data_IF_855918818070
#
_entry.id   IF_855918818070
#
_cell.length_a   1.000
_cell.length_b   1.000
_cell.length_c   1.000
_cell.angle_alpha   90.00
_cell.angle_beta   90.00
_cell.angle_gamma   90.00
#
_symmetry.space_group_name_H-M   'P 1'
#
loop_
_entity.id
_entity.type
_entity.pdbx_description
1 polymer ?
#
# COMPACT_ATOMS: atom_id res chain seq x y z
N UNK A 1 10.32 -12.45 23.11
CA UNK A 1 9.10 -12.33 21.82
C UNK A 1 9.94 -13.12 21.02
N UNK A 2 9.09 -13.95 20.90
CA UNK A 2 9.68 -15.57 19.71
C UNK A 2 9.70 -14.45 18.61
N UNK A 3 10.31 -14.63 18.10
CA UNK A 3 10.61 -14.31 16.34
C UNK A 3 10.05 -15.34 15.70
N UNK A 4 9.11 -15.45 15.33
CA UNK A 4 8.25 -16.31 13.96
C UNK A 4 9.16 -16.46 12.87
N UNK A 5 9.09 -17.65 12.01
CA UNK A 5 9.58 -17.87 10.64
C UNK A 5 8.83 -17.23 10.03
N UNK A 6 9.32 -16.12 8.92
CA UNK A 6 9.23 -15.41 8.11
C UNK A 6 7.75 -16.01 7.54
N UNK A 7 6.79 -15.67 6.88
CA UNK A 7 5.92 -16.25 6.31
C UNK A 7 5.13 -15.51 5.41
N UNK A 8 4.84 -15.94 4.18
CA UNK A 8 3.89 -15.26 3.27
C UNK A 8 2.51 -14.93 3.59
N UNK A 9 1.97 -14.05 3.57
CA UNK A 9 0.53 -13.82 3.88
C UNK A 9 -0.22 -14.57 2.74
N UNK A 10 -1.64 -15.40 3.77
CA UNK A 10 -2.08 -15.88 2.20
C UNK A 10 -3.29 -15.42 1.55
N UNK A 11 -3.96 -15.08 0.44
CA UNK A 11 -5.21 -14.41 0.16
C UNK A 11 -6.63 -14.16 1.23
N UNK A 12 -6.35 -15.26 1.58
CA UNK A 12 -7.54 -15.76 3.23
C UNK A 12 -7.22 -14.18 4.63
N UNK A 13 -5.93 -14.25 4.61
CA UNK A 13 -5.33 -13.45 5.73
C UNK A 13 -5.67 -11.85 4.89
N UNK A 14 -5.26 -12.01 3.60
CA UNK A 14 -5.31 -10.50 3.14
C UNK A 14 -6.72 -10.38 3.22
N UNK A 15 -7.50 -10.80 2.47
CA UNK A 15 -8.80 -10.13 2.78
C UNK A 15 -9.52 -10.36 3.86
N UNK A 16 -9.32 -10.87 4.66
CA UNK A 16 -10.02 -10.67 6.11
C UNK A 16 -9.16 -9.27 6.73
N UNK A 17 -8.07 -8.74 6.42
CA UNK A 17 -7.43 -7.57 6.77
C UNK A 17 -8.42 -6.09 6.26
N UNK A 18 -8.48 -6.23 4.79
CA UNK A 18 -9.00 -5.51 3.56
C UNK A 18 -10.66 -5.14 4.09
N UNK A 19 -10.88 -6.41 4.12
CA UNK A 19 -12.49 -6.34 4.74
C UNK A 19 -13.03 -5.77 6.32
N UNK A 20 -11.80 -5.51 7.01
CA UNK A 20 -11.53 -4.88 8.21
C UNK A 20 -11.73 -3.26 8.31
N UNK A 21 -10.61 -3.35 7.46
CA UNK A 21 -10.89 -1.66 6.56
C UNK A 21 -11.96 -1.38 5.79
N UNK A 22 -12.17 -2.01 4.67
CA UNK A 22 -13.47 -1.52 4.08
C UNK A 22 -14.97 -1.20 5.15
N UNK A 23 -14.88 -2.08 5.97
CA UNK A 23 -15.75 -1.61 6.83
C UNK A 23 -16.00 -0.83 7.98
N UNK A 24 -14.36 -0.73 8.61
CA UNK A 24 -14.42 0.03 9.33
C UNK A 24 -14.04 1.35 9.22
N UNK A 25 -13.16 1.79 8.69
CA UNK A 25 -11.94 2.91 8.48
C UNK A 25 -12.55 3.64 6.93
N UNK A 26 -13.42 3.08 6.11
CA UNK A 26 -13.55 3.82 4.85
C UNK A 26 -14.58 4.73 4.93
N UNK A 27 -14.70 6.38 4.57
CA UNK A 27 -13.55 6.93 4.14
C UNK A 27 -12.88 7.16 5.31
N UNK A 28 -11.69 7.51 4.68
CA UNK A 28 -10.07 7.97 5.97
C UNK A 28 -9.61 8.69 5.33
N UNK A 29 -8.87 10.04 6.18
CA UNK A 29 -8.23 10.95 5.69
C UNK A 29 -6.62 10.29 6.08
N UNK A 30 -5.77 10.08 4.79
CA UNK A 30 -4.29 9.95 4.76
C UNK A 30 -3.46 11.51 5.84
N UNK A 31 -2.97 10.90 6.62
CA UNK A 31 -1.82 11.75 7.46
C UNK A 31 -0.36 11.71 7.18
N UNK A 32 -0.05 10.53 7.29
CA UNK A 32 1.27 10.51 7.15
C UNK A 32 1.98 8.87 6.42
N UNK A 33 2.95 9.27 6.50
CA UNK A 33 3.84 7.83 6.04
C UNK A 33 5.13 7.60 6.54
N UNK A 34 5.90 6.34 6.67
CA UNK A 34 6.97 6.64 6.99
C UNK A 34 7.76 5.05 6.80
N UNK A 35 9.17 4.81 6.57
CA UNK A 35 9.36 3.94 5.78
C UNK A 35 11.12 3.34 6.79
N UNK A 36 10.37 2.05 8.06
CA UNK A 36 11.19 2.10 8.90
C UNK A 36 12.56 0.96 8.29
N UNK A 37 12.20 -0.22 7.04
CA UNK A 37 13.02 -0.58 6.23
C UNK A 37 12.81 0.07 5.07
N UNK A 38 13.99 -1.24 4.51
CA UNK A 38 13.87 -1.01 2.69
C UNK A 38 12.75 -1.52 2.14
N UNK A 39 11.93 -2.27 2.78
CA UNK A 39 11.25 -3.33 1.88
C UNK A 39 9.29 -2.92 2.87
N UNK A 40 9.41 -2.12 3.40
CA UNK A 40 8.26 -1.90 4.91
C UNK A 40 8.14 -0.27 4.66
N UNK A 41 6.67 -0.27 4.42
CA UNK A 41 6.00 1.19 4.72
C UNK A 41 5.00 1.34 6.12
N UNK A 42 4.80 2.01 6.56
CA UNK A 42 3.74 2.58 7.77
C UNK A 42 2.93 3.53 7.33
N UNK A 43 1.82 3.21 7.01
CA UNK A 43 0.96 4.20 6.59
C UNK A 43 -0.08 4.37 8.17
N UNK A 44 -0.13 5.87 8.03
CA UNK A 44 -1.22 6.71 8.69
C UNK A 44 -2.48 7.26 8.52
N UNK A 45 -3.59 6.58 8.58
CA UNK A 45 -4.60 7.13 8.47
C UNK A 45 -5.77 7.99 9.31
N UNK A 46 -6.38 8.88 9.31
CA UNK A 46 -6.85 9.60 10.39
C UNK A 46 -8.93 9.50 10.20
N UNK A 47 -9.53 8.87 11.14
CA UNK A 47 -10.74 8.84 10.96
C UNK A 47 -11.19 10.04 12.00
N UNK A 48 -12.67 10.21 12.14
CA UNK A 48 -12.95 11.42 13.13
C UNK A 48 -12.55 10.89 14.54
N UNK A 49 -12.49 10.07 15.35
CA UNK A 49 -12.02 9.49 16.76
C UNK A 49 -11.01 8.58 17.18
N UNK A 50 -10.52 8.74 15.61
CA UNK A 50 -9.82 7.06 15.99
C UNK A 50 -8.45 7.38 14.53
N UNK A 51 -7.25 6.89 15.33
CA UNK A 51 -6.15 7.00 14.12
C UNK A 51 -5.91 5.21 13.76
N UNK A 52 -5.49 5.17 12.76
CA UNK A 52 -5.09 3.51 12.19
C UNK A 52 -4.18 3.92 11.09
N UNK A 53 -2.91 2.64 12.17
CA UNK A 53 -1.71 2.72 11.51
C UNK A 53 -1.62 0.94 10.35
N UNK A 54 -1.72 1.39 9.01
CA UNK A 54 -0.86 -0.11 8.56
C UNK A 54 0.64 -0.36 8.07
N UNK A 55 0.96 -1.36 8.26
CA UNK A 55 1.48 -1.66 7.84
C UNK A 55 1.82 -2.85 6.78
N UNK A 56 2.84 -1.97 5.60
CA UNK A 56 2.89 -3.02 4.10
C UNK A 56 4.41 -3.26 4.19
N UNK A 57 4.33 -4.46 3.74
CA UNK A 57 5.96 -4.90 3.54
C UNK A 57 5.87 -5.51 1.92
N UNK A 58 7.13 -5.02 1.48
CA UNK A 58 7.56 -5.97 0.40
C UNK A 58 8.31 -7.15 -0.06
N UNK A 59 8.52 -6.88 1.61
CA UNK A 59 9.85 -8.43 1.70
C UNK A 59 9.92 -9.17 1.21
N UNK A 60 10.27 -10.47 0.33
CA UNK A 60 10.20 -11.60 -0.74
C UNK A 60 9.85 -12.16 0.27
N UNK A 61 10.23 -12.64 1.04
CA UNK A 61 10.37 -13.60 2.51
C UNK A 61 8.96 -13.52 3.27
N UNK A 62 8.66 -12.62 3.51
CA UNK A 62 7.19 -11.96 4.57
C UNK A 62 6.39 -10.80 3.99
N UNK A 63 6.09 -10.87 2.50
CA UNK A 63 5.05 -9.86 2.13
C UNK A 63 3.85 -9.78 3.02
N UNK A 64 3.30 -8.93 3.38
CA UNK A 64 1.53 -8.59 4.04
C UNK A 64 1.88 -7.09 4.03
N UNK A 65 0.37 -7.07 4.80
CA UNK A 65 -0.53 -5.97 4.63
C UNK A 65 -1.19 -6.10 6.60
N UNK A 66 -0.64 -5.31 7.68
CA UNK A 66 -1.51 -5.51 8.62
C UNK A 66 -1.64 -4.56 9.34
N UNK A 67 -2.79 -4.29 10.03
CA UNK A 67 -3.09 -3.28 11.00
C UNK A 67 -1.88 -2.88 12.44
N UNK A 68 -1.47 -2.68 13.01
CA UNK A 68 -0.66 -2.28 13.58
C UNK A 68 -0.92 -1.01 14.77
N UNK A 69 -0.11 -1.01 16.14
CA UNK A 69 -0.56 -0.13 17.20
C UNK A 69 1.22 1.03 16.24
N UNK A 70 0.94 2.28 17.08
CA UNK A 70 1.36 3.72 16.54
C UNK A 70 2.93 3.14 16.93
N UNK A 71 3.73 2.99 15.90
CA UNK A 71 4.80 3.26 15.65
C UNK A 71 5.60 4.24 16.37
N UNK A 72 7.20 4.15 16.67
CA UNK A 72 7.73 5.33 17.39
C UNK A 72 8.18 5.99 15.38
N UNK A 73 8.34 7.28 15.84
CA UNK A 73 8.82 8.03 15.16
C UNK A 73 10.14 7.89 14.03
N UNK A 74 10.47 7.88 12.94
CA UNK A 74 11.26 7.36 12.61
C UNK A 74 12.44 8.73 11.97
N UNK A 75 13.65 8.98 12.61
CA UNK A 75 13.75 10.54 11.69
C UNK A 75 14.48 10.17 10.53
N UNK A 76 13.98 9.73 10.23
CA UNK A 76 14.97 9.73 8.97
C UNK A 76 13.76 9.37 7.93
N UNK A 77 14.09 9.89 6.34
CA UNK A 77 12.97 9.95 5.56
C UNK A 77 13.66 8.96 4.17
N UNK A 78 12.73 8.31 3.54
CA UNK A 78 12.81 7.77 2.32
C UNK A 78 12.45 8.96 1.04
N UNK A 79 13.31 8.61 -0.52
CA UNK A 79 12.38 9.43 -1.20
C UNK A 79 10.84 8.54 -1.31
N UNK A 80 10.58 7.44 -1.18
CA UNK A 80 9.26 6.18 -1.15
C UNK A 80 8.12 7.09 -0.05
N UNK A 81 9.14 7.00 0.91
CA UNK A 81 7.81 7.97 1.95
C UNK A 81 7.70 9.16 1.78
N UNK A 82 8.47 10.34 1.16
CA UNK A 82 8.39 11.54 1.42
C UNK A 82 7.42 12.08 -0.26
N UNK A 83 7.86 10.75 -1.57
CA UNK A 83 6.64 11.31 -2.35
C UNK A 83 5.34 10.94 -2.01
N UNK A 84 5.11 9.76 -1.22
CA UNK A 84 3.72 9.12 -0.73
C UNK A 84 3.22 10.56 0.74
N UNK A 85 3.82 10.49 1.91
CA UNK A 85 3.57 11.17 2.23
C UNK A 85 2.99 12.88 1.58
N UNK A 86 4.08 13.38 1.07
CA UNK A 86 3.65 14.69 0.15
C UNK A 86 2.44 14.74 -0.48
N UNK A 87 2.47 13.77 -1.45
CA UNK A 87 1.31 13.43 -2.52
C UNK A 87 0.03 12.78 -1.86
N UNK A 88 -0.08 12.54 -0.90
CA UNK A 88 -1.95 12.01 -0.70
C UNK A 88 -1.76 12.74 0.58
N UNK A 89 -0.90 13.70 1.37
CA UNK A 89 -1.26 14.60 2.27
C UNK A 89 -2.61 15.30 2.57
N UNK A 90 -3.52 14.77 3.39
CA UNK A 90 -4.80 15.75 3.47
C UNK A 90 -6.01 14.89 2.43
N UNK A 91 -5.68 14.21 1.78
CA UNK A 91 -6.13 13.28 1.07
C UNK A 91 -7.13 12.25 1.40
N UNK A 92 -8.15 11.89 0.77
CA UNK A 92 -9.39 10.60 1.24
C UNK A 92 -9.23 9.64 0.85
N UNK A 93 -8.63 7.79 1.46
CA UNK A 93 -8.86 6.92 0.98
C UNK A 93 -10.25 6.68 0.95
N UNK A 94 -10.60 6.00 -0.19
CA UNK A 94 -12.13 6.06 -0.42
C UNK A 94 -12.41 5.06 -1.22
N UNK A 95 -11.36 3.98 -1.93
CA UNK A 95 -11.66 2.57 -1.88
C UNK A 95 -10.70 1.61 -1.86
N UNK A 96 -10.93 0.34 -1.50
CA UNK A 96 -9.93 -0.90 -0.87
C UNK A 96 -10.74 -1.63 -2.59
N UNK A 97 -9.44 -1.69 -3.08
CA UNK A 97 -9.73 -3.52 -4.22
C UNK A 97 -9.22 -4.23 -3.86
N UNK A 98 -8.99 -5.34 -4.57
CA UNK A 98 -8.00 -6.61 -4.61
C UNK A 98 -8.57 -7.35 -5.46
N UNK A 99 -7.43 -8.04 -6.41
CA UNK A 99 -8.21 -9.05 -7.32
C UNK A 99 -8.43 -10.44 -6.43
N UNK A 100 -9.21 -11.26 -6.79
CA UNK A 100 -9.84 -12.38 -6.42
C UNK A 100 -9.62 -13.07 -6.32
N UNK A 101 -7.88 -13.46 -7.26
CA UNK A 101 -6.95 -14.36 -7.40
C UNK A 101 -5.61 -14.26 -6.89
N UNK A 102 -5.05 -12.83 -7.22
CA UNK A 102 -4.12 -12.78 -7.11
C UNK A 102 -3.72 -12.04 -5.40
N UNK A 103 -2.84 -11.76 -5.25
CA UNK A 103 -2.01 -10.63 -4.39
C UNK A 103 -2.09 -9.40 -4.34
N UNK A 104 -2.56 -8.80 -5.20
CA UNK A 104 -3.02 -7.34 -5.02
C UNK A 104 -4.14 -6.65 -4.94
N UNK A 105 -3.59 -5.64 -4.31
CA UNK A 105 -4.55 -4.27 -3.33
C UNK A 105 -4.62 -3.35 -3.96
N UNK A 106 -5.21 -2.30 -3.98
CA UNK A 106 -5.25 -0.84 -5.19
C UNK A 106 -6.07 -0.30 -3.82
N UNK A 107 -5.95 0.88 -3.53
CA UNK A 107 -5.94 1.99 -2.31
C UNK A 107 -6.01 2.96 -3.68
N UNK A 108 -7.81 3.90 -3.42
CA UNK A 108 -7.75 4.78 -4.18
C UNK A 108 -8.43 5.86 -3.39
N UNK A 109 -7.62 7.04 -3.89
CA UNK A 109 -7.27 8.33 -2.75
C UNK A 109 -8.06 9.79 -3.59
N UNK A 110 -8.80 10.18 -3.01
CA UNK A 110 -9.36 11.27 -3.81
C UNK A 110 -9.39 12.55 -2.95
N UNK A 111 -9.60 14.10 -3.33
CA UNK A 111 -9.32 14.85 -2.76
C UNK A 111 -10.06 15.09 -1.55
N UNK A 112 -11.09 14.40 -1.68
CA UNK A 112 -12.29 14.46 -0.43
C UNK A 112 -13.24 13.53 -0.81
N UNK A 113 -13.91 12.93 -0.29
CA UNK A 113 -14.79 11.72 -0.23
C UNK A 113 -15.52 12.26 -1.30
N UNK A 114 -16.28 11.61 -2.89
CA UNK A 114 -17.07 12.22 -3.01
C UNK A 114 -16.39 12.56 -4.96
N UNK A 115 -15.54 12.58 -4.35
CA UNK A 115 -14.59 13.45 -6.00
C UNK A 115 -14.01 11.70 -6.15
N UNK A 116 -13.71 12.65 -7.76
CA UNK A 116 -13.10 11.33 -8.26
C UNK A 116 -11.93 10.85 -7.99
N UNK A 117 -10.93 9.61 -8.23
CA UNK A 117 -9.97 9.18 -7.65
C UNK A 117 -8.65 9.70 -8.50
N UNK A 118 -7.88 10.46 -7.68
CA UNK A 118 -6.67 10.44 -8.46
C UNK A 118 -5.49 10.46 -8.05
N UNK A 119 -5.52 9.08 -7.21
CA UNK A 119 -4.02 8.95 -7.07
C UNK A 119 -4.97 7.24 -6.60
N UNK A 120 -3.20 6.32 -6.73
CA UNK A 120 -3.20 5.28 -6.24
C UNK A 120 -1.96 4.49 -5.46
N UNK A 121 -2.54 3.53 -4.19
CA UNK A 121 -1.18 3.07 -4.14
C UNK A 121 -1.27 1.22 -4.35
N UNK A 122 -0.48 0.67 -5.42
CA UNK A 122 -0.94 -0.61 -5.69
C UNK A 122 0.35 -1.60 -4.52
N UNK A 123 -0.42 -2.47 -3.90
CA UNK A 123 0.53 -3.51 -3.22
C UNK A 123 0.41 -4.91 -3.86
N UNK A 124 1.24 -5.14 -4.51
CA UNK A 124 1.75 -6.97 -4.70
C UNK A 124 2.60 -7.60 -4.06
N UNK A 125 1.44 -8.39 -2.97
CA UNK A 125 2.19 -9.50 -1.96
C UNK A 125 2.68 -10.70 -2.36
N UNK A 126 3.41 -11.08 -3.74
CA UNK A 126 3.27 -11.65 -4.26
C UNK A 126 4.88 -12.72 -4.23
N UNK A 127 5.77 -13.13 -2.74
CA UNK A 127 6.76 -13.63 -2.93
C UNK A 127 8.32 -12.40 -2.87
N UNK A 128 8.98 -12.89 -3.59
CA UNK A 128 10.22 -12.34 -3.96
C UNK A 128 9.75 -11.09 -4.92
N UNK A 129 8.60 -11.35 -5.94
CA UNK A 129 8.15 -10.46 -6.80
C UNK A 129 7.38 -9.85 -6.04
N UNK A 130 7.22 -9.38 -5.08
CA UNK A 130 6.73 -8.35 -4.13
C UNK A 130 6.74 -7.05 -4.38
N UNK A 131 5.59 -5.87 -4.55
CA UNK A 131 6.67 -4.98 -4.56
C UNK A 131 5.31 -3.24 -4.27
N UNK A 132 5.53 -2.50 -4.24
CA UNK A 132 5.00 -0.77 -4.08
C UNK A 132 4.91 -0.32 -5.19
N UNK A 133 3.58 0.30 -5.33
CA UNK A 133 3.62 1.30 -6.93
C UNK A 133 2.34 2.47 -6.27
N UNK A 134 3.24 3.68 -6.41
CA UNK A 134 1.98 4.98 -6.26
C UNK A 134 2.12 5.82 -7.35
N UNK A 135 0.75 5.73 -7.51
CA UNK A 135 0.48 6.21 -9.41
C UNK A 135 -0.11 7.60 -9.08
N UNK A 136 -0.27 8.19 -10.07
CA UNK A 136 -1.12 9.50 -10.56
C UNK A 136 -2.30 8.56 -11.55
N UNK A 137 -3.33 9.38 -11.20
CA UNK A 137 -4.85 9.41 -12.00
C UNK A 137 -4.87 8.49 -13.63
N UNK A 138 -3.88 8.66 -14.02
CA UNK A 138 -3.61 8.12 -15.30
C UNK A 138 -3.08 6.43 -15.51
N UNK A 139 -3.06 6.08 -13.82
CA UNK A 139 -2.24 5.07 -13.66
C UNK A 139 -0.44 5.13 -14.14
N UNK A 140 0.15 6.16 -14.20
CA UNK A 140 1.56 6.48 -14.15
C UNK A 140 2.05 5.94 -13.33
N UNK A 141 2.95 5.73 -13.11
CA UNK A 141 4.19 5.42 -11.85
C UNK A 141 4.63 6.68 -11.31
N UNK A 142 4.32 7.41 -10.49
CA UNK A 142 5.45 8.36 -9.39
C UNK A 142 6.77 7.53 -8.57
N UNK A 143 6.73 6.38 -7.89
CA UNK A 143 7.27 6.11 -6.92
C UNK A 143 7.24 4.35 -6.95
N UNK A 144 8.09 4.00 -6.81
CA UNK A 144 7.99 2.49 -6.19
C UNK A 144 9.03 2.29 -5.19
N UNK A 145 8.74 1.06 -5.02
CA UNK A 145 9.08 0.26 -3.78
C UNK A 145 10.72 -0.57 -3.70
N UNK A 146 10.64 -1.20 -5.32
CA UNK A 146 11.65 -1.57 -5.60
C UNK A 146 11.99 -1.41 -7.55
N UNK A 147 13.24 -0.77 -7.49
CA UNK A 147 13.76 -0.38 -8.86
C UNK A 147 13.45 -1.64 -9.75
N UNK A 148 12.45 -1.77 -11.31
CA UNK A 148 12.74 -2.99 -11.86
C UNK A 148 13.80 -2.69 -13.20
N UNK A 149 14.42 -4.00 -13.07
CA UNK A 149 15.52 -3.70 -14.67
C UNK A 149 14.43 -3.44 -15.66
N UNK A 150 15.02 -3.12 -16.38
CA UNK A 150 14.42 -3.06 -17.87
C UNK A 150 14.04 -3.94 -19.59
N UNK A 151 15.56 -4.97 -18.29
CA UNK A 151 15.24 -6.24 -18.62
C UNK A 151 14.10 -7.50 -18.43
N UNK A 152 13.86 -6.81 -17.45
CA UNK A 152 12.33 -7.66 -16.95
C UNK A 152 11.05 -7.38 -16.97
N UNK A 153 11.08 -7.68 -18.23
CA UNK A 153 9.33 -7.10 -19.21
C UNK A 153 8.42 -7.67 -18.47
N UNK A 154 8.46 -8.42 -17.73
CA UNK A 154 7.25 -8.94 -16.67
C UNK A 154 6.87 -7.71 -16.31
N UNK A 155 7.65 -6.64 -15.59
CA UNK A 155 6.79 -5.20 -15.10
C UNK A 155 6.02 -4.61 -15.80
N UNK A 156 6.83 -4.52 -17.01
CA UNK A 156 5.57 -3.65 -17.72
C UNK A 156 4.25 -4.73 -18.18
N UNK A 157 4.33 -5.69 -18.58
CA UNK A 157 3.17 -6.91 -17.91
C UNK A 157 2.03 -6.68 -17.14
N UNK A 158 3.28 -7.13 -15.68
CA UNK A 158 2.36 -6.69 -14.47
C UNK A 158 1.79 -5.09 -14.53
N UNK A 159 2.28 -3.93 -14.96
CA UNK A 159 1.68 -2.94 -14.71
C UNK A 159 0.44 -2.89 -15.82
N UNK A 160 0.45 -3.01 -16.97
CA UNK A 160 -0.13 -3.38 -18.17
C UNK A 160 -1.29 -4.53 -17.70
N UNK A 161 -1.18 -5.20 -16.77
CA UNK A 161 -2.29 -6.11 -16.20
C UNK A 161 -3.02 -5.37 -15.28
N UNK A 162 -2.24 -4.74 -14.70
CA UNK A 162 -3.18 -3.96 -13.19
C UNK A 162 -4.16 -3.06 -13.94
N UNK A 163 -3.97 -2.33 -14.86
CA UNK A 163 -4.60 -1.17 -15.35
C UNK A 163 -5.92 -2.00 -16.23
N UNK A 164 -5.66 -3.27 -16.59
CA UNK A 164 -6.51 -4.04 -17.12
C UNK A 164 -7.36 -4.69 -15.46
N UNK A 165 -6.99 -5.34 -14.91
CA UNK A 165 -7.96 -5.81 -13.81
C UNK A 165 -8.53 -4.80 -12.92
N UNK A 166 -8.06 -3.77 -12.98
CA UNK A 166 -8.70 -2.58 -11.89
C UNK A 166 -9.25 -1.66 -12.97
#
# INVERSE_FOLDING_TARGET
MQKGVPQIMDITSIRSVLHYLTMNILPTKFETAQQPEPNTIQLCFRGVDSQTWLEVSWNGDSPRILKINKPEKIGRESTLSKQIRYGLKYMALISIDQDDFERVIKFGFAKKPGDEISKYLIFELMGKHSNIFYLDNKHKIIAVGKQIKSSQSSFRTISTGLLKLF
#
